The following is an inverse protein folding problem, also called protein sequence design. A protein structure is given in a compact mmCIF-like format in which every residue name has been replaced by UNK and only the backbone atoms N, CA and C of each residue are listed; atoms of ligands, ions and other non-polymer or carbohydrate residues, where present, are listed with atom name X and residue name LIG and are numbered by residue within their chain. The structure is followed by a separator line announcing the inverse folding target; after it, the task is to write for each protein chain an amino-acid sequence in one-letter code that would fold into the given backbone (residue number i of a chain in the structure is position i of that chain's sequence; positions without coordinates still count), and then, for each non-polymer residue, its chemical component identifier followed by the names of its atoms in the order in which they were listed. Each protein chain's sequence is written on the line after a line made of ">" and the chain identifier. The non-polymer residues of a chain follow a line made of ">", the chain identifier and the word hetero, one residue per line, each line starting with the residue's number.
data_IF_794978210197
#
_entry.id   IF_794978210197
#
_cell.length_a   1.000
_cell.length_b   1.000
_cell.length_c   1.000
_cell.angle_alpha   90.00
_cell.angle_beta   90.00
_cell.angle_gamma   90.00
#
_symmetry.space_group_name_H-M   'P 1'
#
loop_
_entity.id
_entity.type
_entity.pdbx_description
1 polymer ?
#
# COMPACT_ATOMS: atom_id res chain seq x y z
N UNK A 1 35.73 50.27 -29.35
CA UNK A 1 34.69 48.82 -28.93
C UNK A 1 33.44 49.65 -28.70
N UNK A 2 32.54 48.36 -28.91
CA UNK A 2 30.77 48.93 -28.07
C UNK A 2 30.41 50.20 -29.29
N UNK A 3 29.07 49.39 -30.03
CA UNK A 3 28.35 50.07 -30.25
C UNK A 3 26.57 49.01 -30.56
N UNK A 4 25.67 49.81 -30.00
CA UNK A 4 24.63 48.61 -30.14
C UNK A 4 23.68 48.83 -30.98
N UNK A 5 22.50 47.88 -30.82
CA UNK A 5 21.32 47.57 -31.81
C UNK A 5 20.78 48.97 -32.72
N UNK A 6 20.49 48.46 -33.88
CA UNK A 6 19.12 48.49 -34.83
C UNK A 6 18.64 50.14 -35.57
N UNK A 7 18.79 49.81 -36.55
CA UNK A 7 17.14 51.04 -37.35
C UNK A 7 16.51 49.84 -38.27
N UNK A 8 15.52 49.95 -38.44
CA UNK A 8 14.65 49.81 -39.41
C UNK A 8 14.38 50.91 -40.96
N UNK A 9 14.43 50.98 -41.69
CA UNK A 9 13.14 51.44 -42.49
C UNK A 9 13.34 51.61 -44.27
N UNK A 10 12.75 51.00 -44.86
CA UNK A 10 11.92 52.10 -45.92
C UNK A 10 12.15 51.73 -47.19
N UNK A 11 10.73 51.40 -48.08
CA UNK A 11 10.65 51.78 -49.45
C UNK A 11 10.76 50.65 -50.38
N UNK A 12 9.44 49.99 -51.08
CA UNK A 12 8.23 50.41 -52.05
C UNK A 12 8.15 49.84 -53.23
N UNK A 13 7.77 49.55 -54.36
CA UNK A 13 6.49 48.91 -54.50
C UNK A 13 6.17 47.82 -56.24
N UNK A 14 5.37 47.46 -56.33
CA UNK A 14 4.74 47.13 -57.77
C UNK A 14 3.54 46.03 -56.98
N UNK A 15 2.17 46.14 -57.11
CA UNK A 15 1.51 46.71 -58.40
C UNK A 15 0.82 45.24 -59.31
N UNK A 16 -0.95 45.28 -58.70
CA UNK A 16 -1.54 44.72 -59.38
C UNK A 16 -1.98 43.36 -60.13
N UNK A 17 -3.04 42.36 -60.51
CA UNK A 17 -3.53 42.24 -61.06
C UNK A 17 -5.09 41.18 -60.02
N UNK A 18 -6.07 41.22 -60.93
CA UNK A 18 -7.71 40.37 -60.11
C UNK A 18 -7.71 39.35 -60.52
N UNK A 19 -8.62 38.67 -59.83
CA UNK A 19 -9.72 37.46 -60.11
C UNK A 19 -9.71 35.94 -60.96
N UNK A 20 -9.84 35.15 -60.14
CA UNK A 20 -10.82 34.14 -60.94
C UNK A 20 -11.43 32.82 -59.53
N UNK A 21 -12.54 32.75 -59.68
CA UNK A 21 -13.42 31.95 -58.53
C UNK A 21 -13.33 30.06 -59.01
N UNK A 22 -13.90 29.18 -58.33
CA UNK A 22 -14.26 28.02 -57.88
C UNK A 22 -13.14 27.18 -57.76
N UNK A 23 -13.65 25.98 -57.37
CA UNK A 23 -14.88 25.44 -56.68
C UNK A 23 -14.18 24.70 -55.51
N UNK A 24 -15.24 24.38 -54.20
CA UNK A 24 -15.01 23.86 -53.25
C UNK A 24 -15.71 22.27 -53.65
N UNK A 25 -14.97 21.13 -53.19
CA UNK A 25 -15.24 19.67 -53.38
C UNK A 25 -16.24 19.51 -52.54
N UNK A 26 -17.12 18.81 -52.28
CA UNK A 26 -17.88 18.26 -51.66
C UNK A 26 -17.34 16.89 -51.12
N UNK A 27 -17.08 16.69 -49.61
CA UNK A 27 -17.04 15.68 -49.41
C UNK A 27 -18.05 14.62 -49.53
N UNK A 28 -17.15 12.78 -49.36
CA UNK A 28 -18.26 11.67 -49.59
C UNK A 28 -19.20 11.16 -48.91
N UNK A 29 -20.15 12.10 -47.72
CA UNK A 29 -21.14 11.75 -47.14
C UNK A 29 -22.30 11.13 -48.14
N UNK A 30 -22.95 12.48 -48.92
CA UNK A 30 -23.71 12.27 -49.85
C UNK A 30 -24.30 11.18 -51.07
N UNK A 31 -23.03 10.01 -51.08
CA UNK A 31 -23.22 9.11 -52.02
C UNK A 31 -23.71 7.63 -51.28
N UNK A 32 -23.90 8.03 -49.58
CA UNK A 32 -24.35 6.65 -48.97
C UNK A 32 -25.81 6.42 -48.73
N UNK A 33 -26.35 7.95 -48.85
CA UNK A 33 -27.65 7.58 -48.41
C UNK A 33 -28.84 6.82 -49.92
N UNK A 34 -28.65 7.29 -50.99
CA UNK A 34 -28.87 7.25 -52.29
C UNK A 34 -28.81 5.69 -52.49
N UNK A 35 -28.07 4.97 -51.63
CA UNK A 35 -27.89 3.30 -52.40
C UNK A 35 -29.15 2.23 -51.30
N UNK A 36 -29.73 3.01 -50.01
CA UNK A 36 -30.56 2.30 -49.40
C UNK A 36 -31.67 2.48 -49.09
N UNK A 37 -32.81 2.49 -50.25
CA UNK A 37 -34.05 3.06 -50.72
C UNK A 37 -34.04 1.73 -52.01
N UNK A 38 -33.32 1.09 -52.43
CA UNK A 38 -33.43 0.11 -53.43
C UNK A 38 -33.59 -1.46 -53.05
N UNK A 39 -33.76 -1.84 -52.00
CA UNK A 39 -34.12 -2.56 -51.53
C UNK A 39 -35.14 -3.19 -49.97
N UNK A 40 -36.53 -3.31 -50.88
CA UNK A 40 -37.32 -3.36 -50.11
C UNK A 40 -37.69 -4.92 -49.55
N UNK A 41 -37.26 -4.85 -48.28
CA UNK A 41 -37.26 -6.68 -47.69
C UNK A 41 -37.97 -5.93 -46.38
N UNK A 42 -39.35 -6.34 -45.97
CA UNK A 42 -39.74 -6.26 -44.70
C UNK A 42 -40.33 -7.87 -44.78
N UNK A 43 -40.45 -8.81 -43.09
CA UNK A 43 -40.99 -7.92 -42.19
C UNK A 43 -40.39 -8.93 -40.75
N UNK A 44 -39.75 -8.75 -39.70
CA UNK A 44 -39.06 -9.57 -38.81
C UNK A 44 -39.40 -8.84 -37.63
N UNK A 45 -40.38 -7.54 -37.44
CA UNK A 45 -40.51 -6.64 -35.99
C UNK A 45 -41.78 -6.47 -35.48
N UNK A 46 -42.45 -6.81 -36.64
CA UNK A 46 -44.02 -7.30 -36.15
C UNK A 46 -44.95 -8.47 -35.02
N UNK A 47 -43.67 -9.52 -34.90
CA UNK A 47 -43.86 -10.26 -33.86
C UNK A 47 -43.55 -10.03 -32.61
N UNK A 48 -42.37 -9.03 -32.64
CA UNK A 48 -42.00 -9.06 -31.08
C UNK A 48 -42.67 -8.12 -30.00
N UNK A 49 -43.69 -7.41 -31.04
CA UNK A 49 -44.43 -6.25 -30.09
C UNK A 49 -45.70 -6.84 -29.47
N UNK A 50 -46.10 -8.02 -29.94
CA UNK A 50 -47.25 -8.68 -29.32
C UNK A 50 -47.25 -9.71 -28.16
N UNK A 51 -45.81 -9.82 -28.26
CA UNK A 51 -45.67 -10.72 -26.95
C UNK A 51 -44.92 -9.88 -25.54
N UNK A 52 -44.81 -8.76 -25.53
CA UNK A 52 -44.04 -7.92 -24.69
C UNK A 52 -45.65 -7.67 -23.60
N UNK A 53 -46.36 -7.02 -24.86
CA UNK A 53 -48.21 -7.01 -24.37
C UNK A 53 -48.46 -8.09 -23.53
N UNK A 54 -48.39 -9.26 -23.82
CA UNK A 54 -49.12 -10.31 -22.80
C UNK A 54 -48.28 -10.79 -22.00
N UNK A 55 -47.26 -10.33 -21.51
CA UNK A 55 -46.28 -10.69 -20.46
C UNK A 55 -46.64 -9.39 -19.43
N UNK A 56 -46.58 -8.39 -19.63
CA UNK A 56 -47.06 -7.34 -18.50
C UNK A 56 -48.59 -7.58 -18.18
N UNK A 57 -49.69 -8.00 -18.95
CA UNK A 57 -51.35 -8.32 -18.24
C UNK A 57 -50.97 -9.10 -17.21
N UNK A 58 -50.41 -9.93 -17.43
CA UNK A 58 -49.98 -11.60 -16.49
C UNK A 58 -49.23 -11.22 -15.20
N UNK A 59 -48.26 -10.13 -15.32
CA UNK A 59 -47.70 -9.53 -13.74
C UNK A 59 -48.97 -8.75 -13.12
N UNK A 60 -49.55 -8.45 -13.83
CA UNK A 60 -50.50 -6.69 -13.10
C UNK A 60 -51.47 -8.10 -12.59
N UNK A 61 -52.38 -8.89 -12.70
CA UNK A 61 -53.01 -10.25 -12.37
C UNK A 61 -53.06 -10.40 -10.96
N UNK A 62 -51.36 -10.95 -11.14
CA UNK A 62 -50.99 -11.62 -9.79
C UNK A 62 -50.32 -10.40 -8.55
N UNK A 63 -50.25 -9.54 -8.93
CA UNK A 63 -50.20 -8.34 -8.22
C UNK A 63 -51.59 -7.88 -6.88
N UNK A 64 -52.81 -7.79 -7.86
CA UNK A 64 -53.88 -7.71 -7.49
C UNK A 64 -54.46 -8.30 -6.97
N UNK A 65 -54.17 -10.24 -6.92
CA UNK A 65 -54.89 -11.34 -6.22
C UNK A 65 -53.85 -11.14 -5.20
N UNK A 66 -52.87 -10.62 -4.31
CA UNK A 66 -51.88 -10.58 -3.68
C UNK A 66 -52.52 -9.65 -2.56
N UNK A 67 -53.44 -8.40 -3.39
CA UNK A 67 -53.60 -7.20 -2.79
C UNK A 67 -54.77 -7.56 -1.52
N UNK A 68 -55.79 -8.40 -1.85
CA UNK A 68 -57.04 -8.69 -1.24
C UNK A 68 -56.85 -9.81 -0.49
N UNK A 69 -56.93 -9.95 0.41
CA UNK A 69 -57.15 -10.77 1.67
C UNK A 69 -56.58 -11.59 2.87
N UNK A 70 -56.36 -10.16 3.99
CA UNK A 70 -56.32 -10.84 5.62
C UNK A 70 -57.58 -10.73 5.84
N UNK A 71 -57.98 -11.26 7.45
CA UNK A 71 -57.67 -11.07 8.33
C UNK A 71 -57.48 -12.12 8.87
N UNK A 72 -56.20 -11.64 10.63
CA UNK A 72 -55.53 -12.04 11.55
C UNK A 72 -56.55 -13.24 12.39
N UNK A 73 -55.78 -14.00 12.95
CA UNK A 73 -55.67 -14.39 14.28
C UNK A 73 -54.57 -15.00 15.03
N UNK A 74 -54.33 -14.75 16.22
CA UNK A 74 -53.41 -15.14 17.70
C UNK A 74 -53.41 -16.68 17.73
N UNK A 75 -52.22 -17.48 18.46
CA UNK A 75 -52.40 -18.76 19.30
C UNK A 75 -51.55 -19.42 18.73
N UNK A 76 -50.51 -19.70 20.18
CA UNK A 76 -49.77 -20.35 20.10
C UNK A 76 -49.93 -21.97 20.03
N UNK A 77 -49.16 -23.07 19.20
CA UNK A 77 -49.35 -24.48 19.67
C UNK A 77 -48.68 -24.93 20.50
N UNK A 78 -49.71 -25.97 21.03
CA UNK A 78 -49.33 -26.93 22.41
C UNK A 78 -48.34 -28.15 21.82
N UNK A 79 -47.01 -28.39 23.21
CA UNK A 79 -46.57 -29.50 23.11
C UNK A 79 -46.92 -30.80 23.20
N UNK A 80 -45.97 -31.69 22.08
CA UNK A 80 -46.48 -32.92 22.15
C UNK A 80 -45.72 -34.09 22.45
N UNK A 81 -45.92 -34.43 23.85
CA UNK A 81 -45.02 -35.19 24.98
C UNK A 81 -44.77 -36.71 23.70
N UNK A 82 -43.38 -37.04 23.34
CA UNK A 82 -43.43 -38.61 23.12
C UNK A 82 -42.12 -39.34 24.47
N UNK A 83 -42.96 -39.94 25.04
CA UNK A 83 -42.38 -40.90 26.21
C UNK A 83 -41.68 -42.36 25.71
N UNK A 84 -40.19 -42.72 26.39
CA UNK A 84 -39.86 -44.04 25.92
C UNK A 84 -38.86 -43.57 26.36
N UNK A 85 -37.58 -44.46 26.84
CA UNK A 85 -37.94 -45.40 28.07
C UNK A 85 -36.85 -46.38 28.20
N UNK A 86 -35.93 -46.28 29.49
CA UNK A 86 -35.34 -47.52 30.13
C UNK A 86 -34.31 -47.08 30.77
N UNK A 87 -34.01 -46.35 32.06
CA UNK A 87 -33.80 -47.54 33.41
C UNK A 87 -31.86 -47.42 33.63
N UNK A 88 -31.74 -46.86 34.68
CA UNK A 88 -31.38 -47.16 36.10
C UNK A 88 -30.01 -48.19 36.03
N UNK A 89 -29.33 -47.46 37.12
CA UNK A 89 -29.16 -47.67 37.94
C UNK A 89 -27.59 -46.58 38.90
N UNK A 90 -28.22 -45.81 39.81
CA UNK A 90 -27.08 -45.62 40.72
C UNK A 90 -25.46 -45.45 41.12
N UNK A 91 -24.60 -44.51 41.63
CA UNK A 91 -24.68 -43.85 42.70
C UNK A 91 -23.88 -42.78 42.85
N UNK A 92 -24.09 -41.73 42.93
CA UNK A 92 -23.16 -40.99 44.54
C UNK A 92 -21.54 -40.43 44.34
N UNK A 93 -21.62 -39.10 43.81
CA UNK A 93 -20.83 -38.17 44.41
C UNK A 93 -20.97 -36.64 44.07
N UNK A 94 -20.88 -35.55 44.72
CA UNK A 94 -21.18 -34.38 44.30
C UNK A 94 -20.18 -33.72 43.91
N UNK A 95 -20.51 -32.43 43.10
CA UNK A 95 -20.40 -31.34 43.33
C UNK A 95 -20.31 -30.43 41.74
N UNK A 96 -21.28 -29.49 41.85
CA UNK A 96 -21.66 -28.80 40.49
C UNK A 96 -20.89 -27.10 41.65
N UNK A 97 -20.52 -26.25 40.71
CA UNK A 97 -21.37 -25.78 39.32
C UNK A 97 -21.08 -25.44 37.90
N UNK A 98 -21.41 -25.22 37.05
CA UNK A 98 -21.16 -24.44 35.60
C UNK A 98 -21.15 -25.43 34.51
N UNK A 99 -22.53 -25.49 34.16
CA UNK A 99 -23.03 -25.90 32.42
C UNK A 99 -22.71 -25.25 31.85
N UNK A 100 -21.74 -24.84 30.87
CA UNK A 100 -21.21 -24.56 29.14
C UNK A 100 -21.99 -22.83 29.17
N UNK A 101 -20.41 -22.72 28.41
CA UNK A 101 -21.15 -22.44 26.94
C UNK A 101 -19.93 -22.43 26.49
N UNK A 102 -18.96 -23.53 25.45
CA UNK A 102 -18.35 -23.71 24.62
C UNK A 102 -18.68 -23.41 23.49
N UNK A 103 -18.13 -22.26 23.43
CA UNK A 103 -18.42 -21.52 22.05
C UNK A 103 -18.28 -22.15 20.41
N UNK A 104 -18.89 -22.64 20.17
CA UNK A 104 -18.47 -23.85 18.88
C UNK A 104 -18.01 -22.80 17.58
N UNK A 105 -17.69 -21.46 17.87
CA UNK A 105 -16.97 -20.77 17.03
C UNK A 105 -15.86 -20.54 17.07
N UNK A 106 -15.25 -20.60 17.81
CA UNK A 106 -13.57 -20.88 18.21
C UNK A 106 -13.00 -22.22 18.05
N UNK A 107 -13.30 -23.42 17.19
CA UNK A 107 -12.90 -24.39 16.93
C UNK A 107 -12.32 -24.22 15.62
N UNK A 108 -12.70 -23.17 14.38
CA UNK A 108 -12.56 -23.41 12.95
C UNK A 108 -11.66 -22.15 12.46
N UNK A 109 -10.76 -21.51 13.49
CA UNK A 109 -9.89 -20.42 13.08
C UNK A 109 -8.40 -21.75 13.16
N UNK A 110 -7.97 -22.21 12.06
CA UNK A 110 -6.79 -22.50 11.98
C UNK A 110 -5.59 -21.43 12.37
N UNK A 111 -4.11 -21.79 11.90
CA UNK A 111 -3.35 -20.78 12.27
C UNK A 111 -2.77 -19.49 11.79
N UNK A 112 -4.05 -19.04 10.44
CA UNK A 112 -4.48 -18.38 9.55
C UNK A 112 -5.07 -17.43 9.78
N UNK A 113 -5.86 -17.13 11.16
CA UNK A 113 -6.71 -16.01 11.28
C UNK A 113 -6.08 -14.82 11.11
N UNK A 114 -6.37 -13.86 10.15
CA UNK A 114 -6.48 -12.42 11.10
C UNK A 114 -5.06 -11.68 11.33
N UNK A 115 -4.39 -11.94 10.09
CA UNK A 115 -3.01 -11.27 10.53
C UNK A 115 -3.12 -9.89 8.97
N UNK A 116 -3.45 -8.57 9.67
CA UNK A 116 -3.66 -7.62 8.68
C UNK A 116 -2.26 -6.92 8.34
N UNK A 117 -1.84 -6.76 7.10
CA UNK A 117 -0.77 -6.53 6.26
C UNK A 117 -0.38 -4.39 6.86
N UNK A 118 0.12 -4.14 7.26
CA UNK A 118 0.75 -3.29 7.61
C UNK A 118 1.44 -2.72 5.86
N UNK A 119 0.67 -2.37 5.25
CA UNK A 119 1.76 -1.69 3.80
C UNK A 119 2.12 -0.93 4.07
N UNK A 120 2.21 0.11 4.53
CA UNK A 120 3.65 0.87 5.04
C UNK A 120 4.78 0.56 5.74
N UNK A 121 4.86 -0.54 5.66
CA UNK A 121 5.75 -1.80 6.41
C UNK A 121 6.68 -2.91 5.42
N UNK A 122 6.10 -2.73 3.89
CA UNK A 122 6.19 -3.42 2.70
C UNK A 122 7.17 -2.32 2.15
N UNK A 123 8.56 -2.94 1.65
CA UNK A 123 9.08 -2.11 0.46
C UNK A 123 8.29 -1.75 -0.71
N UNK A 124 9.02 -0.57 -1.59
CA UNK A 124 8.16 -0.32 -2.51
C UNK A 124 8.05 -1.74 -3.36
N UNK A 125 8.54 -2.54 -4.00
CA UNK A 125 9.01 -3.63 -4.20
C UNK A 125 7.96 -4.62 -3.86
N UNK A 126 7.91 -4.92 -2.40
CA UNK A 126 7.27 -6.03 -2.10
C UNK A 126 5.73 -5.25 -2.22
N UNK A 127 5.49 -4.11 -1.82
CA UNK A 127 4.28 -3.81 -2.76
C UNK A 127 3.72 -3.89 -3.99
N UNK A 128 4.35 -3.79 -4.68
CA UNK A 128 4.49 -4.01 -6.32
C UNK A 128 4.13 -5.63 -6.71
N UNK A 129 4.80 -5.91 -6.16
CA UNK A 129 4.68 -7.55 -5.88
C UNK A 129 3.22 -8.04 -5.55
N UNK A 130 2.55 -6.99 -4.64
CA UNK A 130 1.54 -7.69 -3.69
C UNK A 130 0.65 -7.05 -5.01
N UNK A 131 0.51 -5.80 -5.55
CA UNK A 131 -0.22 -5.56 -6.70
C UNK A 131 -0.40 -5.77 -7.76
N UNK A 132 0.76 -6.85 -8.34
CA UNK A 132 0.85 -7.26 -9.42
C UNK A 132 0.06 -8.53 -9.65
N UNK A 133 0.36 -9.53 -8.31
CA UNK A 133 -0.28 -10.66 -7.80
C UNK A 133 -2.14 -10.51 -7.81
N UNK A 134 -2.80 -9.25 -7.09
CA UNK A 134 -3.76 -9.32 -7.28
C UNK A 134 -4.01 -8.62 -8.53
N UNK A 135 -3.46 -7.84 -9.22
CA UNK A 135 -4.10 -7.77 -10.93
C UNK A 135 -3.91 -8.95 -11.80
N UNK A 136 -3.28 -9.95 -11.30
CA UNK A 136 -2.81 -11.22 -11.97
C UNK A 136 -4.16 -12.06 -11.58
N UNK A 137 -4.59 -11.61 -10.11
CA UNK A 137 -5.97 -12.76 -10.24
C UNK A 137 -7.50 -11.86 -10.81
N UNK A 138 -7.09 -10.51 -10.93
CA UNK A 138 -8.15 -9.90 -11.52
C UNK A 138 -8.47 -9.71 -12.60
N UNK A 139 -7.42 -9.76 -13.51
CA UNK A 139 -7.05 -9.47 -15.06
C UNK A 139 -6.69 -11.22 -15.43
N UNK A 140 -6.02 -11.56 -15.04
CA UNK A 140 -5.37 -13.38 -15.57
C UNK A 140 -4.14 -13.02 -15.56
N UNK A 141 -3.57 -14.20 -16.22
CA UNK A 141 -2.27 -14.43 -16.17
C UNK A 141 -1.11 -13.89 -17.28
N UNK A 142 -2.06 -12.93 -17.99
CA UNK A 142 -1.38 -12.16 -19.02
C UNK A 142 -0.81 -10.94 -18.65
N UNK A 143 -0.86 -10.58 -17.27
CA UNK A 143 -0.80 -9.27 -16.24
C UNK A 143 0.81 -9.72 -16.62
N UNK A 144 2.12 -8.92 -17.16
CA UNK A 144 3.37 -8.47 -17.56
C UNK A 144 4.05 -7.65 -16.43
N UNK A 145 4.47 -7.54 -15.59
CA UNK A 145 5.45 -7.02 -14.24
C UNK A 145 6.45 -6.53 -15.34
N UNK A 146 6.97 -5.02 -14.97
CA UNK A 146 8.32 -4.64 -15.49
C UNK A 146 9.20 -4.29 -14.26
N UNK A 147 10.73 -5.00 -14.91
CA UNK A 147 11.62 -4.41 -13.60
C UNK A 147 12.01 -3.03 -13.46
N UNK A 148 12.61 -2.49 -12.82
CA UNK A 148 12.97 -1.16 -13.00
C UNK A 148 14.00 -1.15 -13.89
N UNK A 149 13.78 0.23 -14.62
CA UNK A 149 14.73 0.34 -15.82
C UNK A 149 13.92 1.64 -16.19
N UNK A 150 14.74 2.60 -17.26
CA UNK A 150 14.79 3.92 -18.17
C UNK A 150 13.03 4.06 -18.25
N UNK A 151 11.82 2.90 -18.93
CA UNK A 151 10.75 2.78 -19.27
C UNK A 151 9.60 3.29 -18.26
N UNK A 152 9.92 4.89 -17.97
CA UNK A 152 8.81 5.34 -18.60
C UNK A 152 7.94 5.51 -17.30
N UNK A 153 7.83 4.67 -16.32
CA UNK A 153 6.97 4.65 -14.96
C UNK A 153 5.79 4.13 -15.71
N UNK A 154 5.43 2.94 -15.84
CA UNK A 154 4.41 2.11 -15.67
C UNK A 154 5.19 0.70 -14.85
N UNK A 155 4.12 0.24 -13.79
CA UNK A 155 4.85 -1.19 -13.28
C UNK A 155 4.44 -2.14 -13.70
N UNK A 156 2.96 -2.38 -14.34
CA UNK A 156 2.81 -3.44 -15.01
C UNK A 156 1.56 -3.12 -16.18
N UNK A 157 1.30 -3.79 -17.15
CA UNK A 157 0.28 -3.83 -18.17
C UNK A 157 -0.07 -5.32 -18.93
N UNK A 158 -1.37 -5.11 -18.73
CA UNK A 158 -2.31 -6.06 -19.00
C UNK A 158 -2.93 -5.96 -20.75
N UNK A 159 -3.10 -6.90 -21.64
CA UNK A 159 -3.77 -6.56 -22.67
C UNK A 159 -4.04 -8.00 -22.86
N UNK A 160 -5.51 -7.95 -23.29
CA UNK A 160 -6.76 -8.72 -23.72
C UNK A 160 -8.31 -8.78 -22.53
N UNK A 161 -8.63 -9.23 -22.75
CA UNK A 161 -9.73 -9.39 -21.56
C UNK A 161 -9.84 -10.11 -20.57
N UNK A 162 -10.05 -9.12 -19.44
CA UNK A 162 -10.37 -9.32 -17.97
C UNK A 162 -10.65 -10.79 -17.24
N UNK A 163 -10.81 -11.34 -16.54
CA UNK A 163 -11.15 -12.52 -15.85
C UNK A 163 -12.41 -12.32 -15.22
N UNK A 164 -11.91 -11.28 -14.09
CA UNK A 164 -12.93 -11.00 -13.25
C UNK A 164 -12.87 -9.21 -13.27
N UNK A 165 -12.64 -8.46 -13.65
CA UNK A 165 -12.49 -7.12 -13.38
C UNK A 165 -13.25 -6.87 -14.97
N UNK A 166 -14.45 -5.74 -14.10
CA UNK A 166 -14.84 -5.17 -13.13
C UNK A 166 -16.07 -6.15 -13.09
N UNK A 167 -16.28 -6.93 -13.79
CA UNK A 167 -17.54 -8.38 -13.30
C UNK A 167 -17.13 -9.47 -14.45
N UNK A 168 -17.20 -10.94 -14.07
CA UNK A 168 -17.15 -12.02 -15.12
C UNK A 168 -17.61 -11.50 -15.79
N UNK A 169 -19.13 -11.01 -16.00
CA UNK A 169 -20.38 -10.39 -17.09
C UNK A 169 -19.83 -9.26 -18.04
N UNK A 170 -19.03 -8.20 -17.48
CA UNK A 170 -18.69 -7.37 -18.53
C UNK A 170 -17.75 -7.01 -18.37
N UNK A 171 -16.42 -7.72 -18.44
CA UNK A 171 -14.69 -8.14 -18.28
C UNK A 171 -14.08 -6.48 -18.89
N UNK A 172 -13.42 -5.35 -18.62
CA UNK A 172 -12.63 -4.92 -19.39
C UNK A 172 -11.76 -5.58 -20.26
N UNK A 173 -11.74 -5.66 -21.81
CA UNK A 173 -10.97 -6.00 -22.68
C UNK A 173 -10.30 -4.50 -23.67
N UNK A 174 -8.99 -5.31 -23.35
CA UNK A 174 -8.41 -4.09 -24.36
C UNK A 174 -7.11 -4.24 -23.21
N UNK A 175 -6.23 -2.67 -23.32
CA UNK A 175 -5.06 -2.46 -22.77
C UNK A 175 -5.19 -1.84 -21.45
N UNK A 176 -4.68 -2.91 -20.66
CA UNK A 176 -4.62 -2.15 -19.24
C UNK A 176 -3.30 -1.71 -18.65
N UNK A 177 -3.13 -0.47 -17.94
CA UNK A 177 -2.26 0.01 -17.60
C UNK A 177 -2.05 -0.12 -15.92
N UNK A 178 -1.08 -0.58 -15.46
CA UNK A 178 -1.02 -0.92 -13.46
C UNK A 178 -0.02 -0.11 -13.44
N UNK A 179 -0.65 1.05 -12.45
CA UNK A 179 0.56 1.46 -11.38
C UNK A 179 0.42 1.51 -10.43
N UNK A 180 0.97 1.34 -9.20
CA UNK A 180 1.19 1.07 -7.58
C UNK A 180 1.86 2.14 -7.74
N UNK A 181 1.47 2.80 -6.27
CA UNK A 181 2.09 3.95 -5.63
C UNK A 181 2.64 3.79 -4.30
N UNK A 182 3.30 3.50 -3.69
CA UNK A 182 3.90 3.31 -1.72
C UNK A 182 4.50 4.28 -1.11
N UNK A 183 3.99 4.54 -0.12
CA UNK A 183 4.37 5.28 0.66
C UNK A 183 4.84 4.90 1.99
N UNK A 184 6.13 5.16 2.76
CA UNK A 184 6.36 4.44 4.19
C UNK A 184 5.69 5.23 5.36
N UNK A 185 5.17 6.18 4.91
CA UNK A 185 4.10 6.64 5.85
C UNK A 185 3.11 6.24 6.25
N UNK A 186 2.23 5.99 7.81
CA UNK A 186 1.47 5.78 7.94
C UNK A 186 0.21 6.59 8.05
N UNK A 187 -0.90 5.92 7.67
CA UNK A 187 -2.24 6.89 7.36
C UNK A 187 -2.64 7.67 6.59
N UNK A 188 -1.67 7.87 5.79
CA UNK A 188 -1.81 8.61 4.13
C UNK A 188 -2.97 8.62 3.49
N UNK A 189 -3.73 9.32 3.23
CA UNK A 189 -4.66 9.87 2.38
C UNK A 189 -4.56 9.99 0.11
N UNK A 190 -5.10 9.80 -0.04
CA UNK A 190 -5.21 10.26 -1.66
C UNK A 190 -5.91 11.37 -1.55
N UNK A 191 -6.51 12.31 -0.68
CA UNK A 191 -6.46 13.64 -0.67
C UNK A 191 -5.38 14.66 0.05
N UNK A 192 -4.23 14.21 0.23
CA UNK A 192 -3.11 15.14 1.07
C UNK A 192 -2.03 15.69 -0.31
N UNK A 193 -1.93 16.77 -0.04
CA UNK A 193 -1.40 17.77 -1.03
C UNK A 193 0.13 17.18 -1.73
N UNK A 194 0.77 16.50 -1.01
CA UNK A 194 1.91 15.26 -1.75
C UNK A 194 1.37 14.49 -2.91
N UNK A 195 0.03 14.02 -3.02
CA UNK A 195 -0.53 13.00 -3.81
C UNK A 195 -1.21 12.94 -4.92
N UNK A 196 -2.16 14.03 -4.34
CA UNK A 196 -3.78 14.61 -5.48
C UNK A 196 -3.43 16.32 -5.89
N UNK A 197 -2.18 17.55 -5.08
CA UNK A 197 -2.47 18.66 -5.39
C UNK A 197 -2.46 19.07 -7.23
N UNK A 198 -2.49 19.92 -7.30
CA UNK A 198 -2.49 20.66 -8.52
C UNK A 198 -0.70 21.04 -8.89
N UNK A 199 0.22 21.16 -7.88
CA UNK A 199 1.56 21.75 -7.55
C UNK A 199 2.28 20.27 -8.44
N UNK A 200 3.56 20.56 -9.07
CA UNK A 200 3.88 19.90 -10.53
C UNK A 200 4.79 18.96 -9.85
N UNK A 201 5.32 19.42 -8.37
CA UNK A 201 5.63 17.85 -7.58
C UNK A 201 4.74 17.07 -7.03
N UNK A 202 3.31 16.80 -6.83
CA UNK A 202 2.77 16.19 -6.81
C UNK A 202 2.94 15.07 -7.06
N UNK A 203 2.95 13.46 -6.81
CA UNK A 203 2.73 12.41 -7.47
C UNK A 203 1.85 12.35 -8.33
N UNK A 204 0.52 12.29 -8.47
CA UNK A 204 -0.44 12.51 -9.31
C UNK A 204 -0.23 13.21 -10.47
N UNK A 205 0.59 14.87 -10.18
CA UNK A 205 0.97 15.85 -11.41
C UNK A 205 1.71 15.36 -12.20
N UNK A 206 3.00 14.15 -11.80
CA UNK A 206 4.06 13.61 -12.34
C UNK A 206 3.54 13.25 -12.89
N UNK A 207 2.67 11.81 -12.92
CA UNK A 207 2.10 10.72 -13.72
C UNK A 207 1.17 10.90 -14.85
N UNK A 208 0.48 12.00 -14.67
CA UNK A 208 -0.38 12.67 -15.70
C UNK A 208 0.17 13.02 -17.01
N UNK A 209 1.29 13.44 -17.27
CA UNK A 209 1.80 13.43 -18.45
C UNK A 209 2.45 12.33 -19.03
N UNK A 210 2.11 11.23 -18.09
CA UNK A 210 3.08 10.02 -18.94
C UNK A 210 1.71 8.68 -19.34
N UNK A 211 0.96 9.64 -18.72
CA UNK A 211 -0.22 8.43 -18.80
C UNK A 211 -1.15 9.00 -20.36
N UNK A 212 -1.09 10.24 -20.71
CA UNK A 212 -1.39 11.18 -21.65
C UNK A 212 -0.29 10.53 -23.01
N UNK A 213 0.86 10.12 -22.98
CA UNK A 213 2.11 9.77 -23.47
C UNK A 213 1.22 8.25 -24.37
N UNK A 214 0.90 7.72 -23.16
CA UNK A 214 0.37 6.27 -23.64
C UNK A 214 -0.41 6.06 -24.17
N UNK A 215 -1.83 6.93 -24.00
CA UNK A 215 -2.92 7.03 -24.96
C UNK A 215 -2.73 7.45 -26.16
N UNK A 216 -1.84 8.37 -25.88
CA UNK A 216 -1.13 8.51 -27.56
C UNK A 216 -0.37 7.69 -28.25
N UNK A 217 0.08 7.30 -27.92
CA UNK A 217 0.84 5.42 -28.60
C UNK A 217 -0.42 4.48 -28.71
N UNK A 218 -1.67 4.97 -28.08
CA UNK A 218 -2.60 3.69 -28.46
C UNK A 218 -2.11 2.90 -27.01
N UNK A 219 -1.39 2.69 -26.13
CA UNK A 219 -1.30 1.67 -25.34
C UNK A 219 -2.27 1.68 -24.22
N UNK A 220 -3.15 2.65 -24.27
CA UNK A 220 -3.89 2.45 -22.98
C UNK A 220 -5.04 3.14 -23.56
N UNK A 221 -6.15 1.68 -22.67
CA UNK A 221 -7.73 2.18 -22.64
C UNK A 221 -8.27 1.80 -21.45
N UNK A 222 -7.58 1.26 -20.61
CA UNK A 222 -7.92 1.40 -19.13
C UNK A 222 -6.46 1.52 -18.57
N UNK A 223 -7.27 2.26 -16.94
CA UNK A 223 -5.98 2.55 -16.18
C UNK A 223 -6.40 2.49 -14.86
N UNK A 224 -5.63 1.70 -14.40
CA UNK A 224 -5.43 1.12 -12.92
C UNK A 224 -4.47 1.91 -11.73
N UNK A 225 -4.66 2.47 -10.90
CA UNK A 225 -3.86 2.82 -9.28
C UNK A 225 -3.99 2.59 -8.11
N UNK A 226 -3.20 1.71 -7.72
CA UNK A 226 -2.92 1.43 -6.46
C UNK A 226 -1.77 1.96 -5.57
N UNK A 227 -2.15 2.82 -4.44
CA UNK A 227 -1.80 2.79 -3.51
C UNK A 227 -2.10 2.90 -2.38
N UNK A 228 -0.95 2.57 -1.13
CA UNK A 228 -1.27 2.12 0.63
C UNK A 228 -2.10 3.48 1.10
N UNK A 229 -2.40 4.25 0.40
CA UNK A 229 -3.15 5.66 0.94
C UNK A 229 -4.46 4.86 0.80
N UNK A 230 -5.55 5.77 1.73
CA UNK A 230 -6.85 5.18 2.42
C UNK A 230 -7.88 6.43 1.26
N UNK A 231 -8.27 5.77 0.73
CA UNK A 231 -9.24 6.51 -0.37
C UNK A 231 -10.78 6.54 -0.21
N UNK A 232 -10.87 8.08 0.03
CA UNK A 232 -12.29 8.60 0.16
C UNK A 232 -13.29 8.53 -0.52
N UNK A 233 -14.24 8.40 -0.80
CA UNK A 233 -15.42 8.40 -2.12
C UNK A 233 -15.16 10.20 -2.85
N UNK A 234 -15.14 10.87 -2.17
CA UNK A 234 -15.05 12.12 -2.72
C UNK A 234 -13.58 12.80 -3.06
N UNK A 235 -12.96 12.12 -2.48
CA UNK A 235 -11.23 11.94 -3.49
C UNK A 235 -11.17 11.06 -4.67
N UNK A 236 -12.04 9.88 -4.83
CA UNK A 236 -11.78 9.17 -5.39
C UNK A 236 -12.43 9.60 -6.59
N UNK A 237 -13.32 10.13 -6.42
CA UNK A 237 -14.70 10.98 -7.79
C UNK A 237 -13.76 11.84 -8.47
N UNK A 238 -13.10 12.53 -7.22
CA UNK A 238 -12.24 13.63 -8.13
C UNK A 238 -10.95 13.36 -8.88
N UNK A 239 -10.12 12.64 -8.22
CA UNK A 239 -9.09 12.00 -8.96
C UNK A 239 -9.22 11.17 -10.17
N UNK A 240 -10.24 10.40 -10.39
CA UNK A 240 -11.38 9.24 -11.38
C UNK A 240 -10.94 10.14 -12.82
N UNK A 241 -11.53 11.52 -12.28
CA UNK A 241 -12.16 12.20 -13.63
C UNK A 241 -10.91 12.83 -13.58
N UNK A 242 -10.01 13.03 -13.18
CA UNK A 242 -8.60 13.97 -13.14
C UNK A 242 -8.23 13.32 -13.85
N UNK A 243 -7.70 11.61 -13.76
CA UNK A 243 -6.86 10.77 -14.64
C UNK A 243 -7.63 10.36 -15.95
N UNK A 244 -9.41 10.61 -15.82
CA UNK A 244 -9.89 10.32 -17.15
C UNK A 244 -9.62 11.44 -18.31
N UNK A 245 -9.67 12.63 -17.89
CA UNK A 245 -9.91 13.72 -18.27
C UNK A 245 -7.94 14.07 -19.00
N UNK A 246 -7.76 13.76 -17.96
CA UNK A 246 -5.85 13.95 -18.82
C UNK A 246 -5.43 13.03 -19.77
N UNK A 247 -6.40 11.51 -19.96
CA UNK A 247 -5.74 10.59 -20.34
C UNK A 247 -7.10 10.37 -21.55
N UNK A 248 -7.91 11.22 -21.57
CA UNK A 248 -8.81 11.59 -22.88
C UNK A 248 -9.62 10.11 -22.94
N UNK A 249 -9.63 9.46 -21.63
CA UNK A 249 -10.67 8.25 -21.70
C UNK A 249 -12.04 8.48 -21.10
N UNK A 250 -12.82 7.51 -20.82
CA UNK A 250 -13.86 7.57 -19.46
C UNK A 250 -14.01 7.08 -18.73
N UNK A 251 -14.69 7.77 -17.47
CA UNK A 251 -13.85 7.62 -16.39
C UNK A 251 -14.22 7.08 -15.79
N UNK A 252 -15.30 6.09 -16.43
CA UNK A 252 -15.61 4.35 -16.26
C UNK A 252 -14.03 3.29 -16.53
N UNK A 253 -13.21 4.01 -17.38
CA UNK A 253 -12.00 3.06 -17.65
C UNK A 253 -11.14 3.30 -16.80
N UNK A 254 -11.20 3.91 -15.89
CA UNK A 254 -10.14 4.55 -14.61
C UNK A 254 -10.25 3.93 -13.40
N UNK A 255 -9.56 3.28 -12.64
CA UNK A 255 -10.15 2.07 -11.27
C UNK A 255 -8.66 2.79 -10.42
N UNK A 256 -8.95 3.43 -9.06
CA UNK A 256 -8.66 3.74 -7.88
C UNK A 256 -8.69 2.73 -6.84
N UNK A 257 -7.57 2.30 -6.19
CA UNK A 257 -7.74 1.37 -5.28
C UNK A 257 -7.04 1.60 -3.90
N UNK A 258 -7.27 1.93 -3.19
CA UNK A 258 -7.00 2.31 -1.75
C UNK A 258 -6.45 1.21 -0.49
N UNK A 259 -6.01 1.53 0.67
CA UNK A 259 -5.81 0.40 1.31
C UNK A 259 -7.26 -0.58 1.75
N UNK A 260 -8.68 -0.04 1.54
CA UNK A 260 -9.75 -0.66 1.74
C UNK A 260 -10.39 -1.84 0.87
N UNK A 261 -9.46 -1.40 -0.78
CA UNK A 261 -9.71 -2.52 -2.08
C UNK A 261 -8.43 -3.48 -1.74
N UNK A 262 -7.48 -3.12 -1.65
CA UNK A 262 -6.43 -4.04 -1.66
C UNK A 262 -6.84 -4.85 -0.12
N UNK A 263 -7.46 -4.26 1.27
CA UNK A 263 -7.97 -5.72 2.43
C UNK A 263 -8.83 -6.24 1.79
N UNK A 264 -10.11 -5.49 1.15
CA UNK A 264 -11.15 -6.70 -0.03
C UNK A 264 -10.85 -7.76 -0.36
N UNK A 265 -9.54 -7.61 -1.37
CA UNK A 265 -9.04 -8.23 -2.52
C UNK A 265 -8.49 -9.57 -1.73
N UNK A 266 -7.40 -9.20 -0.70
CA UNK A 266 -6.99 -10.46 0.05
C UNK A 266 -8.01 -10.73 1.21
N UNK A 267 -9.07 -10.84 1.03
CA UNK A 267 -10.06 -10.99 2.21
C UNK A 267 -10.99 -12.03 1.47
N UNK A 268 -11.08 -11.94 0.29
CA UNK A 268 -12.02 -12.72 -0.78
C UNK A 268 -10.85 -13.98 -1.63
N UNK A 269 -9.16 -13.44 -1.62
CA UNK A 269 -8.18 -14.21 -1.65
C UNK A 269 -7.34 -14.45 -1.13
N UNK A 270 -7.42 -14.94 -0.21
CA UNK A 270 -6.43 -15.14 1.41
C UNK A 270 -4.78 -15.57 0.42
N UNK A 271 -4.75 -16.39 -0.72
CA UNK A 271 -3.70 -16.79 -1.31
C UNK A 271 -2.92 -16.13 -1.61
N UNK A 272 -3.08 -14.80 -2.37
CA UNK A 272 -2.85 -13.97 -3.19
C UNK A 272 -1.66 -13.24 -1.92
N UNK A 273 -1.65 -13.65 -0.51
CA UNK A 273 -0.27 -12.87 0.49
C UNK A 273 0.85 -13.77 0.22
N UNK A 274 0.37 -15.28 0.51
CA UNK A 274 1.01 -15.81 0.15
C UNK A 274 2.39 -16.13 -1.49
N UNK A 275 1.58 -15.86 -2.72
CA UNK A 275 1.51 -15.35 -3.92
C UNK A 275 2.62 -14.41 -3.92
N UNK A 276 2.44 -13.16 -2.94
CA UNK A 276 3.33 -12.46 -3.31
C UNK A 276 4.74 -12.55 -2.49
N UNK A 277 4.54 -13.21 -1.55
CA UNK A 277 6.19 -13.67 -0.66
C UNK A 277 5.98 -12.51 0.22
N UNK A 278 5.03 -12.40 0.78
CA UNK A 278 4.16 -12.04 2.17
C UNK A 278 3.57 -13.17 3.32
N UNK A 279 4.97 -13.77 3.74
CA UNK A 279 4.35 -14.93 4.38
C UNK A 279 4.54 -14.79 5.86
N UNK A 280 3.54 -15.10 6.74
CA UNK A 280 3.07 -14.45 7.95
C UNK A 280 3.84 -14.94 9.51
N UNK A 281 4.84 -15.46 9.46
CA UNK A 281 5.87 -16.22 10.19
C UNK A 281 7.06 -15.30 10.69
N UNK A 282 7.84 -14.69 9.33
CA UNK A 282 8.91 -14.29 9.13
C UNK A 282 9.22 -12.82 8.78
N UNK A 283 8.19 -12.26 8.24
CA UNK A 283 8.33 -10.87 7.77
C UNK A 283 7.35 -9.74 8.76
N UNK A 284 6.70 -9.93 9.82
CA UNK A 284 6.80 -9.37 11.04
C UNK A 284 7.63 -9.17 11.65
N UNK A 285 8.76 -8.38 11.10
CA UNK A 285 9.74 -7.84 12.30
C UNK A 285 8.80 -7.44 13.71
N UNK A 286 8.81 -7.18 14.74
CA UNK A 286 8.40 -6.49 15.76
C UNK A 286 8.54 -5.20 15.03
N UNK A 287 7.44 -4.33 15.26
CA UNK A 287 7.34 -3.04 14.51
C UNK A 287 8.58 -2.51 15.54
N UNK A 288 9.78 -1.91 15.22
CA UNK A 288 10.02 -0.67 15.79
C UNK A 288 9.65 0.72 15.03
N UNK A 289 9.32 1.46 15.46
CA UNK A 289 8.90 2.72 15.19
C UNK A 289 10.33 3.58 15.00
N UNK A 290 10.90 3.57 13.72
CA UNK A 290 11.81 4.40 13.63
C UNK A 290 12.42 5.82 14.09
N UNK A 291 11.21 6.23 14.54
CA UNK A 291 11.11 7.62 14.33
C UNK A 291 11.28 8.02 16.00
N UNK A 292 11.37 7.43 16.99
CA UNK A 292 11.59 8.01 18.30
C UNK A 292 13.34 7.75 18.22
N UNK A 293 14.56 6.73 17.57
CA UNK A 293 15.44 7.06 17.24
C UNK A 293 15.62 7.88 15.90
N UNK A 294 15.31 8.24 15.65
CA UNK A 294 15.72 9.56 14.44
C UNK A 294 14.87 10.79 15.32
N UNK A 295 14.18 11.00 16.13
CA UNK A 295 14.51 12.16 17.13
C UNK A 295 15.53 12.48 17.94
N UNK A 296 16.18 11.04 18.56
CA UNK A 296 17.63 11.17 18.93
C UNK A 296 18.07 11.15 17.81
N UNK A 297 18.11 10.80 16.96
CA UNK A 297 19.55 11.31 16.08
C UNK A 297 19.34 12.72 15.81
N UNK A 298 18.35 13.29 15.10
CA UNK A 298 18.07 14.65 15.29
C UNK A 298 18.56 15.54 16.26
N UNK A 299 18.11 15.53 17.47
CA UNK A 299 18.53 16.13 18.59
C UNK A 299 19.87 15.85 18.75
N UNK A 300 20.59 14.82 18.74
CA UNK A 300 22.06 14.52 18.75
C UNK A 300 22.80 15.34 17.72
N UNK A 301 22.10 15.47 16.34
CA UNK A 301 23.17 16.49 15.87
C UNK A 301 22.59 17.84 15.65
N UNK A 302 21.48 18.22 15.90
CA UNK A 302 21.41 19.71 16.06
C UNK A 302 22.44 19.88 17.62
N UNK A 303 22.71 18.81 18.37
CA UNK A 303 23.45 19.37 19.60
C UNK A 303 25.00 19.16 18.88
N UNK A 304 25.20 18.33 18.34
CA UNK A 304 26.59 18.12 17.77
C UNK A 304 27.06 19.38 16.86
N UNK A 305 26.05 20.22 16.20
CA UNK A 305 26.24 21.50 15.50
C UNK A 305 26.55 22.50 16.30
N UNK A 306 25.96 22.33 17.60
CA UNK A 306 26.32 23.35 18.78
C UNK A 306 27.36 23.15 19.39
N UNK A 307 27.71 21.61 19.40
CA UNK A 307 29.00 21.08 20.29
C UNK A 307 30.15 20.91 18.85
N UNK A 308 30.57 21.95 18.79
CA UNK A 308 31.78 22.02 18.12
C UNK A 308 32.91 21.57 18.99
N UNK A 309 33.71 20.24 19.01
CA UNK A 309 34.45 19.98 19.91
C UNK A 309 35.11 20.73 21.25
N UNK A 310 34.45 19.82 21.76
CA UNK A 310 34.93 20.29 23.68
C UNK A 310 36.23 19.25 23.58
N UNK A 311 37.86 19.96 22.94
CA UNK A 311 38.84 19.03 23.43
C UNK A 311 38.63 18.44 24.84
N UNK A 312 38.40 17.21 25.32
CA UNK A 312 38.30 16.68 26.67
C UNK A 312 37.56 17.44 27.49
N UNK A 313 36.64 16.07 26.98
CA UNK A 313 35.42 15.99 27.90
C UNK A 313 36.48 14.54 28.48
N UNK A 314 35.93 14.91 29.92
CA UNK A 314 36.98 14.16 31.31
C UNK A 314 35.53 13.31 31.23
N UNK A 315 34.66 13.35 30.68
CA UNK A 315 33.51 12.41 30.84
C UNK A 315 33.69 10.82 30.37
N UNK A 316 33.87 10.08 31.49
CA UNK A 316 34.16 8.32 30.97
C UNK A 316 33.43 8.09 30.43
N UNK A 317 33.66 7.19 29.15
CA UNK A 317 32.65 6.38 28.86
C UNK A 317 32.11 5.65 29.82
N UNK A 318 30.07 5.39 29.31
CA UNK A 318 29.58 4.88 30.72
C UNK A 318 29.98 3.46 31.46
N UNK A 319 29.85 3.96 32.52
CA UNK A 319 30.29 2.25 33.60
C UNK A 319 29.43 1.06 32.88
N UNK A 320 30.28 0.32 32.48
CA UNK A 320 29.92 -1.13 31.95
C UNK A 320 29.30 -2.15 33.26
N UNK A 321 27.89 -2.48 32.88
CA UNK A 321 27.48 -3.50 33.83
C UNK A 321 28.47 -4.85 33.50
N UNK A 322 28.68 -4.83 32.49
CA UNK A 322 29.24 -6.09 32.32
C UNK A 322 30.72 -6.14 31.38
N UNK A 323 31.64 -6.09 31.55
CA UNK A 323 33.33 -5.89 30.78
C UNK A 323 33.10 -6.29 29.29
N UNK A 324 33.01 -5.30 28.36
CA UNK A 324 33.23 -5.53 27.14
C UNK A 324 33.37 -6.94 25.94
N UNK A 325 34.61 -7.54 26.57
CA UNK A 325 35.14 -8.59 26.43
C UNK A 325 34.12 -9.85 26.82
N UNK A 326 33.78 -9.94 28.45
CA UNK A 326 32.61 -10.97 28.36
C UNK A 326 30.98 -10.41 28.39
N UNK A 327 30.90 -9.15 27.41
CA UNK A 327 29.47 -9.15 27.09
C UNK A 327 29.30 -9.78 25.35
N UNK A 328 30.70 -9.83 24.97
CA UNK A 328 31.38 -9.97 23.61
C UNK A 328 30.99 -12.16 23.56
N UNK A 329 31.42 -12.41 24.58
CA UNK A 329 31.46 -13.70 24.51
C UNK A 329 30.11 -14.51 24.93
N UNK A 330 28.78 -13.39 25.71
CA UNK A 330 27.99 -14.16 26.17
C UNK A 330 26.71 -13.90 24.85
N UNK A 331 27.26 -12.90 24.02
CA UNK A 331 25.96 -12.55 22.96
C UNK A 331 26.73 -13.48 21.63
N UNK A 332 28.00 -13.79 21.55
CA UNK A 332 28.91 -14.25 20.30
C UNK A 332 29.30 -13.04 18.77
N UNK A 333 29.60 -12.16 19.73
CA UNK A 333 30.38 -11.42 18.50
C UNK A 333 31.67 -11.31 18.62
N UNK A 334 31.96 -11.14 17.22
CA UNK A 334 33.30 -11.86 16.65
C UNK A 334 34.15 -10.78 16.91
N UNK A 335 35.41 -11.05 17.00
CA UNK A 335 36.65 -10.40 17.32
C UNK A 335 36.72 -9.59 16.48
N UNK A 336 36.88 -9.60 15.00
CA UNK A 336 36.80 -8.73 14.09
C UNK A 336 35.46 -7.14 14.15
N UNK A 337 34.25 -7.92 14.76
CA UNK A 337 33.21 -6.87 14.59
C UNK A 337 32.98 -6.11 16.23
N UNK A 338 34.01 -6.43 17.26
CA UNK A 338 33.96 -6.08 18.03
C UNK A 338 35.45 -4.57 18.15
N UNK A 339 36.35 -5.72 17.13
CA UNK A 339 37.28 -4.25 16.99
C UNK A 339 36.68 -2.65 15.86
N UNK A 340 35.62 -3.32 15.22
CA UNK A 340 34.70 -2.39 14.12
C UNK A 340 34.14 -1.25 15.47
N UNK A 341 33.29 -1.69 16.19
CA UNK A 341 32.96 -1.33 17.49
C UNK A 341 33.67 -0.50 18.06
N UNK A 342 34.50 -0.99 18.30
CA UNK A 342 35.71 0.22 19.59
C UNK A 342 36.33 1.48 18.67
N UNK A 343 36.11 1.52 17.17
CA UNK A 343 35.96 2.80 16.32
C UNK A 343 35.74 3.52 16.63
N UNK A 344 34.20 3.64 16.87
CA UNK A 344 33.29 4.55 17.92
C UNK A 344 33.15 4.81 18.98
N UNK A 345 33.96 4.19 19.78
CA UNK A 345 34.02 4.55 21.30
C UNK A 345 34.76 6.43 21.78
N UNK A 346 34.96 6.71 20.70
CA UNK A 346 35.28 8.20 20.88
C UNK A 346 33.81 8.80 20.64
N UNK A 347 33.17 8.50 20.32
CA UNK A 347 31.66 9.08 19.62
C UNK A 347 30.86 8.46 21.17
N UNK A 348 30.94 8.19 22.32
CA UNK A 348 30.00 7.75 22.77
C UNK A 348 29.89 8.75 24.67
N UNK A 349 31.20 9.02 24.55
CA UNK A 349 30.72 10.63 25.88
C UNK A 349 29.97 11.68 25.48
N UNK A 350 30.06 11.94 23.85
CA UNK A 350 29.40 12.85 23.29
C UNK A 350 27.65 12.71 23.60
N UNK A 351 26.97 11.06 23.56
CA UNK A 351 25.94 10.76 22.96
C UNK A 351 25.55 10.53 24.60
N UNK A 352 26.43 9.56 25.56
CA UNK A 352 26.01 9.89 27.64
C UNK A 352 25.50 11.62 27.86
N UNK A 353 26.62 12.37 27.51
CA UNK A 353 26.16 13.79 27.59
C UNK A 353 24.71 14.08 27.35
N UNK A 354 24.65 13.95 25.95
CA UNK A 354 23.34 15.05 25.36
C UNK A 354 22.54 13.35 26.31
N UNK A 355 22.33 12.85 26.38
CA UNK A 355 21.35 11.59 27.31
C UNK A 355 21.35 12.20 28.68
N UNK A 356 22.27 12.76 29.20
CA UNK A 356 22.17 12.87 31.07
C UNK A 356 22.32 14.01 31.23
N UNK A 357 21.51 15.11 29.65
CA UNK A 357 21.43 16.31 30.15
C UNK A 357 19.74 16.68 30.37
N UNK A 358 19.50 17.19 31.55
CA UNK A 358 17.75 17.61 31.91
C UNK A 358 16.83 18.37 31.20
N UNK A 359 17.71 18.78 30.11
CA UNK A 359 16.98 19.39 29.02
C UNK A 359 16.80 18.26 27.86
N UNK A 360 16.99 17.24 27.97
CA UNK A 360 17.01 15.93 26.98
C UNK A 360 16.41 14.90 27.57
N UNK A 361 15.46 14.96 28.30
CA UNK A 361 14.79 14.04 29.02
C UNK A 361 13.97 13.54 28.05
N UNK A 362 13.24 14.13 27.41
CA UNK A 362 12.25 13.89 26.39
C UNK A 362 12.91 13.05 25.55
N UNK A 363 14.54 13.00 24.61
CA UNK A 363 15.16 12.68 24.09
C UNK A 363 15.88 10.97 24.64
N UNK A 364 16.06 11.22 25.95
CA UNK A 364 15.84 9.84 26.90
C UNK A 364 15.05 9.48 26.95
N UNK A 365 13.44 9.32 26.79
CA UNK A 365 12.49 8.71 26.69
C UNK A 365 12.38 7.64 25.68
N UNK A 366 12.94 8.45 24.35
CA UNK A 366 12.84 7.97 23.18
C UNK A 366 13.43 6.97 22.51
N UNK A 367 14.75 7.56 23.56
CA UNK A 367 16.16 6.49 23.39
C UNK A 367 15.97 5.10 24.41
N UNK A 368 14.98 5.20 25.68
CA UNK A 368 14.77 4.14 26.20
C UNK A 368 13.60 3.21 25.55
N UNK A 369 12.40 3.60 24.87
CA UNK A 369 11.57 3.31 24.07
C UNK A 369 12.15 2.48 22.94
N UNK A 370 13.05 2.94 22.40
CA UNK A 370 13.50 2.34 21.21
C UNK A 370 14.68 1.19 21.57
N UNK A 371 15.33 1.02 22.95
CA UNK A 371 15.87 0.10 23.13
C UNK A 371 15.31 -0.77 23.82
N UNK A 372 13.96 -1.02 24.38
CA UNK A 372 12.69 -2.13 24.44
C UNK A 372 12.34 -2.91 22.92
N UNK A 373 12.25 -1.62 21.98
CA UNK A 373 11.45 -2.66 20.51
C UNK A 373 12.68 -3.15 20.28
N UNK A 374 14.13 -2.67 20.15
CA UNK A 374 15.31 -3.21 19.66
C UNK A 374 15.67 -4.47 20.18
N UNK A 375 15.17 -4.74 21.65
CA UNK A 375 15.42 -5.93 22.23
C UNK A 375 14.14 -6.96 21.96
N UNK A 376 13.21 -6.64 21.77
CA UNK A 376 12.16 -7.33 21.20
C UNK A 376 12.85 -7.65 19.88
N UNK A 377 12.93 -6.95 18.95
CA UNK A 377 13.33 -7.80 17.89
C UNK A 377 14.80 -8.41 17.74
N UNK A 378 15.79 -7.99 18.62
CA UNK A 378 16.74 -9.02 18.66
C UNK A 378 16.23 -10.23 19.43
N UNK A 379 15.35 -10.30 20.30
CA UNK A 379 15.11 -11.78 20.45
C UNK A 379 14.60 -12.42 19.66
N UNK A 380 13.32 -11.97 18.80
CA UNK A 380 12.82 -12.77 18.05
C UNK A 380 13.63 -13.03 17.32
N UNK A 381 14.69 -12.78 16.46
CA UNK A 381 15.54 -12.80 15.40
C UNK A 381 16.43 -14.10 15.99
N UNK A 382 16.89 -14.12 16.93
CA UNK A 382 18.08 -14.36 17.28
C UNK A 382 17.71 -16.16 17.32
N UNK A 383 18.58 -17.09 16.06
CA UNK A 383 18.89 -18.15 16.24
C UNK A 383 20.09 -18.68 17.02
N UNK A 384 19.94 -19.92 17.36
CA UNK A 384 20.43 -20.69 18.22
C UNK A 384 22.35 -21.31 17.51
N UNK A 385 23.20 -20.50 18.16
CA UNK A 385 24.37 -20.90 17.85
C UNK A 385 24.86 -20.00 16.12
N UNK A 386 24.16 -18.66 16.12
CA UNK A 386 24.12 -17.34 15.19
C UNK A 386 24.88 -16.38 15.75
N UNK A 387 26.02 -15.92 15.11
CA UNK A 387 26.87 -14.77 15.37
C UNK A 387 26.23 -13.51 15.59
N UNK A 388 26.60 -12.84 17.03
CA UNK A 388 25.48 -11.75 16.92
C UNK A 388 25.80 -10.31 15.89
N UNK A 389 26.94 -10.59 15.38
CA UNK A 389 27.56 -9.37 14.04
C UNK A 389 25.99 -9.03 13.11
N UNK A 390 26.01 -10.93 12.94
CA UNK A 390 24.76 -11.01 11.92
C UNK A 390 23.72 -9.98 12.32
N UNK A 391 23.18 -10.46 13.59
CA UNK A 391 22.17 -9.56 13.96
C UNK A 391 22.10 -8.08 14.29
N UNK A 392 23.05 -7.44 15.03
CA UNK A 392 23.36 -6.05 14.67
C UNK A 392 23.54 -5.79 12.94
N UNK A 393 24.07 -6.23 11.96
CA UNK A 393 24.35 -5.45 10.98
C UNK A 393 23.02 -6.17 9.98
N UNK A 394 21.77 -6.94 10.74
CA UNK A 394 20.25 -6.90 10.34
C UNK A 394 19.79 -5.34 10.81
N UNK A 395 19.46 -5.45 12.10
CA UNK A 395 18.99 -4.50 12.49
C UNK A 395 19.40 -3.41 11.90
N UNK A 396 20.81 -2.91 11.81
CA UNK A 396 21.52 -1.52 10.57
C UNK A 396 20.59 -1.49 10.11
N UNK A 397 20.52 -2.58 8.96
CA UNK A 397 19.72 -2.49 7.79
C UNK A 397 18.80 -1.92 8.15
N UNK A 398 17.32 -2.63 8.81
CA UNK A 398 16.16 -2.28 9.14
C UNK A 398 15.78 -0.85 9.26
N UNK A 399 17.10 -0.43 10.21
CA UNK A 399 16.78 1.05 10.83
C UNK A 399 17.09 1.84 9.14
N UNK A 400 17.80 1.36 8.69
CA UNK A 400 18.27 2.41 7.50
C UNK A 400 17.27 2.12 6.10
N UNK A 401 16.69 1.06 6.25
CA UNK A 401 15.46 0.76 5.18
C UNK A 401 14.02 1.52 5.29
N UNK A 402 13.94 1.64 7.06
CA UNK A 402 12.51 2.59 7.33
C UNK A 402 12.74 3.57 7.10
N UNK A 403 13.59 4.63 7.44
CA UNK A 403 13.46 5.61 8.43
C UNK A 403 14.77 6.93 7.29
N UNK A 404 14.32 7.48 6.61
CA UNK A 404 15.48 8.23 5.77
C UNK A 404 16.19 9.40 6.57
N UNK A 405 15.65 9.56 7.80
CA UNK A 405 16.56 10.55 9.04
C UNK A 405 17.82 9.62 9.32
N UNK A 406 17.74 7.99 9.59
CA UNK A 406 18.61 7.37 9.75
C UNK A 406 19.26 6.88 8.87
N UNK A 407 18.91 6.93 7.63
CA UNK A 407 19.60 6.28 6.31
C UNK A 407 20.77 7.48 6.08
N UNK A 408 20.16 8.56 6.32
CA UNK A 408 21.06 10.18 6.06
C UNK A 408 22.42 10.14 6.74
N UNK A 409 21.88 9.92 8.15
CA UNK A 409 22.70 9.89 8.89
C UNK A 409 23.55 8.75 9.47
N UNK A 410 23.93 7.88 8.62
CA UNK A 410 24.51 5.98 9.18
C UNK A 410 25.48 6.12 10.08
N UNK A 411 26.17 7.15 10.37
CA UNK A 411 27.30 7.17 10.82
C UNK A 411 26.82 7.43 12.33
N UNK A 412 25.78 8.22 12.73
CA UNK A 412 25.12 8.22 14.12
C UNK A 412 24.47 7.42 14.67
N UNK A 413 23.21 6.35 13.15
CA UNK A 413 22.55 5.37 13.98
C UNK A 413 23.52 4.28 14.40
N UNK A 414 24.90 4.05 12.87
CA UNK A 414 25.73 3.13 14.18
C UNK A 414 25.95 3.18 15.40
N UNK A 415 26.86 4.50 15.48
CA UNK A 415 27.19 5.25 16.63
C UNK A 415 26.19 4.75 17.58
N UNK A 416 24.90 5.36 18.11
CA UNK A 416 24.26 5.12 19.04
C UNK A 416 23.57 3.53 18.93
N UNK A 417 23.46 2.55 18.15
CA UNK A 417 23.47 1.23 17.92
C UNK A 417 24.37 0.62 18.95
N UNK A 418 25.75 1.25 18.38
CA UNK A 418 26.97 0.64 19.25
C UNK A 418 26.88 0.87 20.31
N UNK A 419 26.17 2.15 20.86
CA UNK A 419 26.34 2.63 22.00
C UNK A 419 25.52 2.05 23.45
N UNK A 420 24.39 1.34 22.81
CA UNK A 420 23.63 0.67 23.62
C UNK A 420 23.94 -0.22 23.45
N UNK A 421 24.39 -1.21 22.50
CA UNK A 421 24.83 -2.34 22.80
C UNK A 421 26.53 -2.21 23.92
N UNK A 422 26.96 -1.33 24.11
CA UNK A 422 28.53 -1.17 24.68
C UNK A 422 27.65 -0.78 26.56
N UNK A 423 27.03 -0.31 26.54
CA UNK A 423 26.33 0.34 27.53
C UNK A 423 25.07 -0.98 28.27
N UNK A 424 25.25 -2.13 27.49
CA UNK A 424 24.43 -3.18 27.78
C UNK A 424 22.76 -2.95 27.76
N UNK A 425 22.48 -1.69 27.12
CA UNK A 425 21.05 -1.87 26.54
C UNK A 425 20.51 -2.75 25.38
N UNK A 426 21.66 -3.12 24.34
CA UNK A 426 21.27 -4.49 23.58
C UNK A 426 21.83 -5.27 23.84
N UNK A 427 21.17 -6.52 23.74
CA UNK A 427 21.60 -8.06 24.05
C UNK A 427 22.11 -8.59 25.43
N UNK A 428 22.63 -9.36 25.72
CA UNK A 428 22.17 -10.14 26.79
C UNK A 428 23.40 -9.68 28.04
N UNK A 429 23.19 -9.80 29.11
CA UNK A 429 24.23 -9.13 29.82
C UNK A 429 24.49 -10.61 30.73
N UNK A 430 24.45 -11.23 30.94
CA UNK A 430 24.48 -12.73 31.53
C UNK A 430 24.14 -13.84 30.77
N UNK A 431 24.75 -15.03 31.34
CA UNK A 431 25.19 -16.81 30.98
C UNK A 431 22.80 -16.83 31.25
N UNK A 432 22.31 -16.95 30.47
CA UNK A 432 21.20 -17.70 31.05
C UNK A 432 21.08 -19.07 31.09
#
# INVERSE_FOLDING_TARGET
>A
MGFPHTDMASRRPTAIRQVSRWPRRPSDFDRWLGWLLLLGLLPGLALGWLAIQSTIATSLLILLLISSGLPSRSGNPPIVTLWTGCRNVDAGRKDKPGDRFLDRNRLNNGPNADMKILYHDLSEDQFERLVLVICTWLLGPAVQGFSKGPDGGKDARFCGRAERFPSTTGPWDGRIVIQAKHTDLINRKFSEPDFASDANSSILSEELPRIKRLRAAGELDYYMLFSNRRLAGVAEERLRKRIAIAAGIDDTAVYLAGTEDIDKYLDLEPDLRRRAGIDRLFDIDPFIDPGDLARVIQGLAEARGCLAAVPGSDIPPPEQRVGFAEKNLINGLSADYAALVKTYLKDFAPVQGFLAAPENAEHLGWYTDTVDDLNGLIQSQRRPGQPFDEILDRTLRKLFDRDYDLRNRKRLTRTLLYYMYWNCDLGRDSHA
#
